data_IF_858871155629
#
_entry.id   IF_858871155629
#
_cell.length_a   1.000
_cell.length_b   1.000
_cell.length_c   1.000
_cell.angle_alpha   90.00
_cell.angle_beta   90.00
_cell.angle_gamma   90.00
#
_symmetry.space_group_name_H-M   'P 1'
#
loop_
_entity.id
_entity.type
_entity.pdbx_description
1 polymer ?
#
# COMPACT_ATOMS: atom_id res chain seq x y z
N UNK A 1 21.98 9.03 13.72
CA UNK A 1 20.19 9.81 13.52
C UNK A 1 18.95 9.37 12.59
N UNK A 2 18.48 8.60 12.21
CA UNK A 2 17.54 7.78 12.19
C UNK A 2 16.69 9.17 10.83
N UNK A 3 16.02 10.32 11.89
CA UNK A 3 15.34 10.90 11.22
C UNK A 3 16.07 12.32 10.24
N UNK A 4 17.29 12.38 10.72
CA UNK A 4 18.04 13.26 9.79
C UNK A 4 18.52 12.53 8.33
N UNK A 5 18.46 11.23 8.13
CA UNK A 5 18.67 10.87 6.96
C UNK A 5 17.83 11.09 5.87
N UNK A 6 18.77 11.31 4.59
CA UNK A 6 17.97 11.81 3.10
C UNK A 6 17.20 10.13 2.97
N UNK A 7 16.23 10.06 2.48
CA UNK A 7 15.12 9.20 1.77
C UNK A 7 14.80 9.57 0.66
N UNK A 8 14.03 10.30 -0.30
CA UNK A 8 13.44 10.65 -1.22
C UNK A 8 13.57 12.32 -2.08
N UNK A 9 14.18 12.84 -2.94
CA UNK A 9 13.85 13.85 -3.57
C UNK A 9 14.81 14.91 -2.69
N UNK A 10 15.66 14.51 -1.60
CA UNK A 10 16.46 15.12 -1.13
C UNK A 10 15.66 15.83 0.57
N UNK A 11 14.41 15.26 0.89
CA UNK A 11 14.27 15.12 2.06
C UNK A 11 14.10 13.96 2.89
N UNK A 12 14.76 14.66 4.54
CA UNK A 12 14.81 13.79 5.94
C UNK A 12 13.53 13.25 5.59
N UNK A 13 14.12 11.82 6.63
CA UNK A 13 12.73 11.26 7.55
C UNK A 13 11.88 12.18 8.38
N UNK A 14 12.34 13.28 8.81
CA UNK A 14 11.39 13.93 9.49
C UNK A 14 11.03 15.10 8.72
N UNK A 15 11.89 15.76 7.80
CA UNK A 15 10.90 16.78 6.71
C UNK A 15 9.26 16.09 6.21
N UNK A 16 9.62 14.60 6.01
CA UNK A 16 8.85 13.64 4.88
C UNK A 16 7.13 13.44 5.94
N UNK A 17 7.94 12.85 7.05
CA UNK A 17 6.90 12.92 8.12
C UNK A 17 6.24 13.61 8.86
N UNK A 18 6.94 14.76 8.81
CA UNK A 18 5.72 16.25 8.92
C UNK A 18 5.16 17.11 8.23
N UNK A 19 5.48 16.52 7.23
CA UNK A 19 4.72 16.85 5.70
C UNK A 19 3.49 15.88 5.22
N UNK A 20 3.79 14.68 5.71
CA UNK A 20 2.50 13.72 5.85
C UNK A 20 1.29 14.04 7.31
N UNK A 21 2.49 14.38 7.90
CA UNK A 21 1.05 14.81 9.32
C UNK A 21 0.26 16.07 9.00
N UNK A 22 1.04 16.98 8.20
CA UNK A 22 0.29 18.74 7.66
C UNK A 22 -0.66 17.68 6.98
N UNK A 23 -0.34 17.03 5.55
CA UNK A 23 -1.70 16.86 5.00
C UNK A 23 -2.60 16.30 5.54
N UNK A 24 -2.13 15.09 6.56
CA UNK A 24 -3.38 14.87 6.83
C UNK A 24 -4.31 15.47 8.27
N UNK A 25 -4.02 16.72 8.41
CA UNK A 25 -4.48 17.57 9.16
C UNK A 25 -5.23 18.54 8.59
N UNK A 26 -4.77 18.62 7.43
CA UNK A 26 -5.28 19.74 6.19
C UNK A 26 -6.43 18.75 5.79
N UNK A 27 -6.41 17.56 5.78
CA UNK A 27 -7.23 16.82 4.97
C UNK A 27 -8.64 16.61 6.26
N UNK A 28 -8.10 16.27 7.71
CA UNK A 28 -9.13 16.66 9.18
C UNK A 28 -9.98 18.04 8.45
N UNK A 29 -9.21 19.11 8.70
CA UNK A 29 -9.70 20.06 8.66
C UNK A 29 -10.95 20.14 8.02
N UNK A 30 -10.43 20.22 6.25
CA UNK A 30 -11.61 19.92 5.15
C UNK A 30 -12.56 19.38 5.15
N UNK A 31 -12.31 17.94 5.83
CA UNK A 31 -13.90 17.74 6.39
C UNK A 31 -14.80 17.67 7.47
N UNK A 32 -14.13 18.27 8.55
CA UNK A 32 -14.92 19.22 9.17
C UNK A 32 -15.20 20.27 9.01
N UNK A 33 -14.64 21.16 8.01
CA UNK A 33 -15.42 22.18 7.33
C UNK A 33 -16.83 21.49 6.48
N UNK A 34 -16.50 20.63 5.79
CA UNK A 34 -17.70 19.91 4.68
C UNK A 34 -18.81 18.87 5.78
N UNK A 35 -18.70 18.55 6.83
CA UNK A 35 -19.31 17.63 7.92
C UNK A 35 -20.72 17.93 8.05
N UNK A 36 -21.48 19.44 7.54
CA UNK A 36 -22.99 19.01 7.72
C UNK A 36 -23.62 18.96 6.07
N UNK A 37 -22.56 19.37 5.46
CA UNK A 37 -22.91 18.62 3.83
C UNK A 37 -23.68 17.01 3.81
N UNK A 38 -22.56 16.40 4.78
CA UNK A 38 -22.90 14.82 5.20
C UNK A 38 -23.78 14.73 5.77
N UNK A 39 -24.14 15.64 6.72
CA UNK A 39 -24.88 15.88 7.96
C UNK A 39 -24.24 14.83 9.54
N UNK A 40 -23.26 15.25 9.25
CA UNK A 40 -22.16 14.41 10.30
C UNK A 40 -22.05 15.37 11.43
N UNK A 41 -22.34 15.02 12.30
CA UNK A 41 -21.73 15.37 13.83
C UNK A 41 -21.21 14.77 14.97
N UNK A 42 -20.86 15.09 15.63
CA UNK A 42 -20.91 14.08 17.35
C UNK A 42 -22.02 14.24 17.84
N UNK A 43 -21.93 13.05 18.61
CA UNK A 43 -22.99 13.13 19.33
C UNK A 43 -23.16 13.09 20.76
N UNK A 44 -23.65 13.32 21.80
CA UNK A 44 -23.61 14.00 23.04
C UNK A 44 -22.19 12.68 23.69
N UNK A 45 -22.97 11.90 23.77
CA UNK A 45 -21.96 10.31 23.93
C UNK A 45 -20.57 10.55 23.62
N UNK A 46 -20.69 10.33 22.27
CA UNK A 46 -19.00 11.04 21.89
C UNK A 46 -18.46 12.05 22.34
N UNK A 47 -18.90 13.42 22.38
CA UNK A 47 -18.15 14.63 22.85
C UNK A 47 -17.85 14.54 24.48
N UNK A 48 -18.30 13.16 25.01
CA UNK A 48 -18.54 13.16 26.48
C UNK A 48 -17.36 12.13 26.35
N UNK A 49 -16.67 11.05 25.87
CA UNK A 49 -15.76 10.12 25.35
C UNK A 49 -15.05 11.17 25.25
N UNK A 50 -14.97 11.61 24.41
CA UNK A 50 -13.71 12.78 23.99
C UNK A 50 -13.30 13.24 24.88
N UNK A 51 -13.93 13.89 25.82
CA UNK A 51 -13.44 14.87 27.23
C UNK A 51 -12.84 14.37 28.39
N UNK A 52 -13.59 12.91 28.64
CA UNK A 52 -12.84 12.15 29.24
C UNK A 52 -11.78 11.85 29.16
N UNK A 53 -11.43 11.21 27.71
CA UNK A 53 -10.05 10.67 26.98
C UNK A 53 -9.06 11.74 27.14
N UNK A 54 -9.27 12.60 26.56
CA UNK A 54 -8.58 13.82 26.77
C UNK A 54 -8.42 14.29 28.38
N UNK A 55 -9.14 14.29 29.05
CA UNK A 55 -8.32 14.42 30.73
C UNK A 55 -8.04 13.54 31.10
N UNK A 56 -8.12 12.14 30.87
CA UNK A 56 -7.13 10.81 30.92
C UNK A 56 -5.97 11.14 30.56
N UNK A 57 -5.68 11.66 29.28
CA UNK A 57 -4.22 11.61 28.66
C UNK A 57 -3.69 12.92 29.25
N UNK A 58 -4.24 14.13 30.16
CA UNK A 58 -3.59 15.21 30.34
C UNK A 58 -3.02 14.69 32.02
N UNK A 59 -3.46 14.05 32.37
CA UNK A 59 -4.08 13.33 33.83
C UNK A 59 -2.77 12.44 34.46
N UNK A 60 -2.93 11.37 33.31
CA UNK A 60 -1.69 10.42 33.31
C UNK A 60 -0.21 10.76 32.73
N UNK A 61 0.06 12.13 32.35
CA UNK A 61 0.86 12.28 31.89
C UNK A 61 2.15 13.81 32.56
N UNK A 62 2.87 14.01 32.36
CA UNK A 62 3.49 14.88 33.73
C UNK A 62 3.69 16.50 32.79
N UNK A 63 3.66 17.57 33.46
CA UNK A 63 3.94 18.63 32.49
C UNK A 63 4.75 18.89 31.64
N UNK A 64 5.95 18.29 31.85
CA UNK A 64 7.29 18.31 30.74
C UNK A 64 6.91 17.55 29.81
N UNK A 65 6.24 16.60 30.38
CA UNK A 65 5.84 15.31 28.87
C UNK A 65 4.94 16.39 27.85
N UNK A 66 4.14 16.90 28.92
CA UNK A 66 2.76 17.73 27.89
C UNK A 66 3.47 18.94 27.29
N UNK A 67 4.46 19.46 27.97
CA UNK A 67 4.94 20.48 27.12
C UNK A 67 5.44 20.71 26.07
N UNK A 68 6.02 19.11 26.29
CA UNK A 68 7.18 18.51 25.06
C UNK A 68 6.39 18.61 23.74
N UNK A 69 4.76 17.72 23.71
CA UNK A 69 4.51 17.77 22.34
C UNK A 69 2.83 18.57 22.89
N UNK A 70 2.70 19.56 23.04
CA UNK A 70 1.64 20.17 23.44
C UNK A 70 0.60 19.56 23.53
N UNK A 71 0.32 18.94 24.47
CA UNK A 71 -0.54 17.83 25.02
C UNK A 71 -1.40 18.65 25.84
N UNK A 72 -1.76 19.68 25.90
CA UNK A 72 -3.12 20.33 26.96
C UNK A 72 -4.06 19.94 26.44
N UNK A 73 -5.00 19.71 27.08
CA UNK A 73 -6.66 19.27 27.26
C UNK A 73 -7.29 19.37 26.23
N UNK A 74 -7.02 20.69 25.93
CA UNK A 74 -7.64 21.38 24.59
C UNK A 74 -7.08 20.91 23.65
N UNK A 75 -6.36 21.03 23.54
CA UNK A 75 -5.61 20.76 22.03
C UNK A 75 -5.85 19.08 22.12
N UNK A 76 -5.45 18.20 23.12
CA UNK A 76 -5.79 16.70 22.83
C UNK A 76 -7.44 16.19 22.70
N UNK A 77 -8.07 17.17 23.18
CA UNK A 77 -10.01 17.42 22.86
C UNK A 77 -9.66 17.95 21.22
N UNK A 78 -9.33 18.65 20.41
CA UNK A 78 -10.28 19.28 19.22
C UNK A 78 -8.83 17.82 18.62
N UNK A 79 -7.71 17.23 18.59
CA UNK A 79 -7.40 16.51 17.72
C UNK A 79 -8.21 14.99 18.09
N UNK A 80 -8.88 14.80 18.94
CA UNK A 80 -10.04 13.67 19.00
C UNK A 80 -11.04 13.53 18.61
N UNK A 81 -11.39 14.97 18.12
CA UNK A 81 -12.89 15.49 17.36
C UNK A 81 -12.44 15.57 16.16
N UNK A 82 -11.32 15.62 15.78
CA UNK A 82 -11.32 15.91 14.29
C UNK A 82 -10.81 14.27 13.41
N UNK A 83 -10.26 13.43 14.44
CA UNK A 83 -10.01 11.65 14.31
C UNK A 83 -11.83 11.25 14.46
N UNK A 84 -12.44 11.45 15.52
CA UNK A 84 -13.47 11.14 15.15
C UNK A 84 -14.55 11.51 14.03
N UNK A 85 -14.51 12.50 13.61
CA UNK A 85 -15.13 13.23 12.46
C UNK A 85 -14.74 12.91 11.52
N UNK A 86 -13.15 12.58 11.18
CA UNK A 86 -12.89 11.98 9.86
C UNK A 86 -13.28 10.51 9.62
N UNK A 87 -13.33 9.52 10.74
CA UNK A 87 -14.15 8.28 10.50
C UNK A 87 -15.26 8.17 10.37
N UNK A 88 -16.35 9.61 10.95
CA UNK A 88 -17.97 9.42 10.50
C UNK A 88 -17.54 10.43 9.17
N UNK A 89 -17.16 10.80 8.75
CA UNK A 89 -17.17 11.67 7.38
C UNK A 89 -16.71 10.65 6.25
N UNK A 90 -15.54 9.70 6.27
CA UNK A 90 -15.23 8.56 5.90
C UNK A 90 -16.71 7.59 5.78
N UNK A 91 -16.94 7.02 6.34
CA UNK A 91 -18.24 6.25 6.44
C UNK A 91 -19.77 6.55 5.73
N UNK A 92 -19.56 8.07 6.39
CA UNK A 92 -21.08 9.10 5.52
C UNK A 92 -20.32 9.40 3.92
N UNK A 93 -19.77 9.26 3.50
CA UNK A 93 -19.07 9.63 1.85
C UNK A 93 -19.14 8.35 1.16
N UNK A 94 -19.01 7.26 1.87
CA UNK A 94 -19.07 5.72 1.36
C UNK A 94 -20.42 4.94 1.40
N UNK A 95 -21.47 5.66 2.07
CA UNK A 95 -22.76 5.08 2.33
C UNK A 95 -23.52 4.78 1.09
N UNK A 96 -23.56 5.03 -0.30
CA UNK A 96 -23.72 5.09 -1.46
C UNK A 96 -23.27 3.96 -2.10
N UNK A 97 -21.92 3.44 -1.84
CA UNK A 97 -21.21 2.40 -2.07
C UNK A 97 -21.82 1.38 -2.37
N UNK A 98 -22.00 0.71 -3.65
CA UNK A 98 -22.63 -0.72 -4.08
C UNK A 98 -21.23 -2.14 -3.10
N UNK A 99 -21.92 -2.46 -2.36
CA UNK A 99 -20.94 -3.78 -2.05
C UNK A 99 -21.04 -5.01 -2.25
N UNK A 100 -22.26 -4.84 -2.89
CA UNK A 100 -22.62 -6.23 -3.35
C UNK A 100 -21.90 -6.17 -4.95
N UNK A 101 -20.75 -7.14 -4.70
CA UNK A 101 -19.77 -7.48 -5.62
C UNK A 101 -20.54 -8.99 -6.47
N UNK A 102 -20.80 -9.22 -7.65
CA UNK A 102 -20.80 -10.12 -8.18
C UNK A 102 -19.94 -10.80 -7.90
N UNK A 103 -20.14 -12.95 -8.49
CA UNK A 103 -19.01 -13.50 -8.67
C UNK A 103 -18.30 -13.39 -9.61
N UNK A 104 -19.28 -12.84 -10.77
CA UNK A 104 -18.33 -12.64 -12.35
C UNK A 104 -17.21 -11.47 -11.56
N UNK A 105 -18.04 -10.46 -11.24
CA UNK A 105 -17.07 -9.12 -11.02
C UNK A 105 -15.69 -9.47 -10.09
N UNK A 106 -15.86 -10.16 -8.82
CA UNK A 106 -15.03 -10.68 -8.02
C UNK A 106 -14.09 -11.50 -8.83
N UNK A 107 -14.43 -12.82 -9.71
CA UNK A 107 -13.92 -13.58 -10.52
C UNK A 107 -12.27 -13.09 -11.05
N UNK A 108 -11.36 -14.26 -10.26
CA UNK A 108 -9.54 -14.15 -10.79
C UNK A 108 -9.54 -15.18 -11.36
N UNK A 109 -8.52 -14.73 -12.33
CA UNK A 109 -7.92 -16.41 -12.71
C UNK A 109 -6.68 -16.62 -12.18
N UNK A 110 -5.74 -17.56 -11.91
CA UNK A 110 -4.52 -17.52 -11.31
C UNK A 110 -3.44 -18.78 -12.45
N UNK A 111 -2.74 -17.81 -12.90
CA UNK A 111 -1.67 -18.75 -13.13
C UNK A 111 0.33 -19.10 -12.70
N UNK A 112 1.08 -19.72 -13.03
CA UNK A 112 2.26 -19.81 -13.23
C UNK A 112 3.20 -19.33 -14.37
N UNK A 113 4.32 -18.58 -13.79
CA UNK A 113 4.68 -18.87 -14.82
C UNK A 113 6.38 -18.46 -14.67
N UNK A 114 7.38 -18.43 -15.43
CA UNK A 114 8.52 -18.39 -14.99
C UNK A 114 9.42 -17.35 -15.59
N UNK A 115 10.10 -16.22 -15.09
CA UNK A 115 11.00 -14.96 -15.58
C UNK A 115 12.47 -15.69 -15.75
N UNK A 116 12.63 -15.06 -17.51
CA UNK A 116 13.79 -15.56 -17.81
C UNK A 116 14.35 -14.04 -18.43
N UNK A 117 15.27 -13.62 -16.99
CA UNK A 117 15.50 -12.20 -17.47
C UNK A 117 17.01 -11.88 -18.17
N UNK A 118 16.96 -10.95 -19.18
CA UNK A 118 17.91 -10.69 -19.85
C UNK A 118 18.96 -10.03 -19.42
N UNK A 119 18.85 -9.34 -18.27
CA UNK A 119 19.26 -8.54 -17.56
C UNK A 119 20.51 -8.90 -16.36
N UNK A 120 21.50 -8.62 -15.86
CA UNK A 120 22.52 -9.26 -14.74
C UNK A 120 22.10 -7.89 -13.89
N UNK A 121 22.78 -8.46 -12.30
CA UNK A 121 22.66 -7.28 -11.29
C UNK A 121 23.97 -7.45 -10.72
N UNK A 122 24.77 -6.57 -10.66
CA UNK A 122 25.88 -6.27 -10.36
C UNK A 122 26.37 -6.43 -8.26
N UNK A 123 27.01 -6.43 -8.03
CA UNK A 123 27.28 -6.18 -6.73
C UNK A 123 27.11 -5.02 -5.81
N UNK A 124 26.97 -4.43 -6.62
CA UNK A 124 26.37 -2.83 -6.41
C UNK A 124 24.92 -2.75 -6.72
N UNK A 125 23.76 -3.48 -6.93
CA UNK A 125 23.06 -3.73 -7.23
C UNK A 125 22.40 -3.28 -8.03
N UNK A 126 23.36 -2.35 -9.71
CA UNK A 126 22.85 -1.68 -10.46
C UNK A 126 22.36 -3.20 -11.49
N UNK A 127 21.18 -3.03 -12.24
CA UNK A 127 20.87 -3.69 -13.78
C UNK A 127 21.38 -3.61 -14.49
N UNK A 128 22.18 -4.22 -15.24
CA UNK A 128 23.17 -4.08 -16.65
C UNK A 128 22.03 -4.94 -17.54
N UNK A 129 22.00 -4.12 -18.93
CA UNK A 129 21.66 -5.43 -20.14
C UNK A 129 23.18 -6.37 -20.47
N UNK A 130 22.65 -7.86 -20.62
CA UNK A 130 23.37 -9.23 -21.23
C UNK A 130 23.86 -8.34 -22.58
N UNK A 131 25.05 -8.57 -23.17
CA UNK A 131 25.33 -9.15 -24.59
C UNK A 131 24.41 -9.40 -25.23
N UNK A 132 24.50 -9.23 -26.42
CA UNK A 132 23.13 -10.28 -27.45
C UNK A 132 23.68 -11.51 -27.96
N UNK A 133 24.73 -12.09 -27.58
CA UNK A 133 25.28 -13.67 -27.37
C UNK A 133 24.40 -13.70 -26.12
N UNK A 134 24.44 -13.60 -24.89
CA UNK A 134 24.25 -13.67 -23.87
C UNK A 134 22.49 -13.78 -23.79
N UNK A 135 21.87 -13.20 -24.59
CA UNK A 135 20.47 -12.72 -24.74
C UNK A 135 19.66 -13.98 -25.49
N UNK A 136 20.64 -14.52 -26.65
CA UNK A 136 20.29 -15.75 -27.34
C UNK A 136 20.41 -16.55 -26.59
N UNK A 137 21.25 -16.61 -25.75
CA UNK A 137 21.66 -18.11 -24.94
C UNK A 137 19.99 -18.18 -23.52
N UNK A 138 19.52 -16.96 -23.19
CA UNK A 138 18.30 -17.21 -22.45
C UNK A 138 17.40 -17.17 -23.22
N UNK A 139 17.19 -16.79 -24.24
CA UNK A 139 15.96 -16.54 -25.02
C UNK A 139 15.98 -18.70 -25.65
N UNK A 140 17.10 -19.39 -25.84
CA UNK A 140 17.11 -20.48 -26.21
C UNK A 140 16.74 -20.99 -25.19
N UNK A 141 17.01 -20.83 -23.94
CA UNK A 141 16.71 -21.37 -22.19
C UNK A 141 15.21 -21.23 -22.27
N UNK A 142 14.64 -20.33 -22.44
CA UNK A 142 13.33 -20.25 -22.33
C UNK A 142 12.66 -20.48 -23.23
N UNK A 143 12.71 -21.25 -24.87
CA UNK A 143 12.07 -21.78 -25.74
C UNK A 143 12.81 -23.18 -25.21
N UNK A 144 13.09 -23.72 -25.10
CA UNK A 144 13.71 -25.44 -24.60
C UNK A 144 12.63 -25.30 -23.47
N UNK A 145 12.73 -24.65 -22.10
CA UNK A 145 12.30 -24.60 -20.90
C UNK A 145 10.15 -25.07 -21.41
N UNK A 146 9.85 -23.55 -22.40
CA UNK A 146 8.68 -23.92 -22.81
C UNK A 146 8.40 -25.17 -23.36
N UNK A 147 9.00 -25.75 -24.43
CA UNK A 147 8.55 -27.37 -25.17
C UNK A 147 8.54 -27.92 -24.17
N UNK A 148 9.34 -28.08 -22.83
CA UNK A 148 9.81 -29.09 -21.77
C UNK A 148 8.29 -29.36 -20.98
N UNK A 149 7.70 -27.61 -20.25
CA UNK A 149 7.09 -27.84 -19.72
C UNK A 149 5.29 -27.93 -20.15
N UNK A 150 5.17 -28.05 -21.70
CA UNK A 150 4.01 -28.44 -22.26
C UNK A 150 3.83 -29.49 -21.53
N UNK A 151 4.67 -30.53 -21.75
CA UNK A 151 4.14 -32.21 -21.15
C UNK A 151 4.62 -32.05 -19.40
N UNK A 152 4.78 -31.36 -18.72
CA UNK A 152 4.65 -31.54 -17.08
C UNK A 152 3.73 -31.85 -16.46
N UNK A 153 3.50 -32.50 -15.35
CA UNK A 153 2.27 -33.49 -14.72
C UNK A 153 2.00 -31.65 -13.45
N UNK A 154 3.56 -30.90 -13.29
CA UNK A 154 3.30 -30.16 -12.52
C UNK A 154 4.40 -29.19 -12.70
N UNK A 155 4.09 -27.91 -12.81
CA UNK A 155 5.01 -26.82 -13.85
C UNK A 155 5.70 -26.27 -12.58
N UNK A 156 5.66 -26.37 -11.78
CA UNK A 156 6.15 -25.62 -10.47
C UNK A 156 7.07 -26.79 -9.34
N UNK A 157 6.51 -28.01 -9.95
CA UNK A 157 8.10 -28.78 -9.49
C UNK A 157 8.53 -29.10 -10.96
N UNK A 158 8.40 -28.81 -12.13
CA UNK A 158 9.57 -28.79 -13.57
C UNK A 158 10.08 -27.94 -13.49
N UNK A 159 9.86 -26.97 -12.93
CA UNK A 159 10.87 -25.37 -12.87
C UNK A 159 11.88 -25.71 -11.96
N UNK A 160 11.81 -26.38 -10.58
CA UNK A 160 12.85 -25.84 -10.08
C UNK A 160 13.56 -27.45 -9.94
N UNK A 161 13.22 -28.44 -11.01
CA UNK A 161 14.12 -29.35 -11.35
C UNK A 161 15.12 -28.61 -12.40
N UNK A 162 14.64 -28.05 -13.01
CA UNK A 162 15.85 -27.51 -13.94
C UNK A 162 16.11 -26.37 -13.54
N UNK A 163 16.43 -25.70 -12.37
CA UNK A 163 16.74 -24.42 -12.31
C UNK A 163 16.18 -23.36 -12.13
N UNK A 164 14.78 -23.46 -12.82
CA UNK A 164 13.79 -22.25 -12.80
C UNK A 164 12.99 -21.65 -11.53
N UNK A 165 12.55 -20.36 -11.72
CA UNK A 165 11.58 -20.34 -10.32
C UNK A 165 10.30 -20.46 -10.87
N UNK A 166 9.09 -21.11 -10.44
CA UNK A 166 7.42 -20.36 -11.17
C UNK A 166 7.30 -19.30 -9.39
N UNK A 167 6.78 -18.55 -10.43
CA UNK A 167 6.01 -17.46 -9.50
C UNK A 167 4.42 -17.42 -10.24
N UNK A 168 3.33 -17.90 -8.93
CA UNK A 168 1.86 -17.81 -9.41
C UNK A 168 1.60 -16.32 -8.77
N UNK A 169 0.66 -16.10 -10.10
CA UNK A 169 0.22 -14.61 -10.07
C UNK A 169 -1.70 -15.19 -10.35
N UNK A 170 -2.04 -13.93 -9.39
CA UNK A 170 -3.88 -13.94 -9.71
C UNK A 170 -4.29 -12.61 -10.07
N UNK A 171 -4.74 -13.07 -11.05
CA UNK A 171 -5.25 -11.43 -11.95
C UNK A 171 -6.65 -11.85 -13.06
N UNK A 172 -6.61 -10.35 -13.12
CA UNK A 172 -8.70 -9.92 -13.43
C UNK A 172 -8.19 -9.23 -14.69
N UNK A 173 -8.99 -8.64 -15.44
CA UNK A 173 -9.42 -8.03 -16.67
C UNK A 173 -8.28 -6.63 -16.53
N UNK A 174 -8.40 -5.85 -15.17
CA UNK A 174 -7.53 -4.62 -15.34
C UNK A 174 -6.16 -4.67 -14.82
N UNK A 175 -5.88 -5.91 -14.67
CA UNK A 175 -4.52 -6.23 -14.23
C UNK A 175 -3.25 -5.66 -15.05
N UNK A 176 -2.43 -5.51 -14.64
CA UNK A 176 -1.19 -4.81 -15.98
C UNK A 176 -0.06 -5.47 -15.40
N UNK A 177 0.18 -5.93 -14.22
CA UNK A 177 1.46 -6.22 -13.56
C UNK A 177 1.52 -7.41 -13.55
N UNK A 178 2.70 -8.31 -13.68
CA UNK A 178 4.18 -7.61 -13.62
C UNK A 178 4.37 -7.19 -15.52
N UNK A 179 3.47 -7.67 -16.64
CA UNK A 179 3.45 -7.59 -17.70
C UNK A 179 1.99 -7.50 -18.62
N UNK A 180 2.08 -6.41 -19.06
CA UNK A 180 0.49 -6.77 -19.73
C UNK A 180 0.67 -7.76 -20.83
N UNK A 181 1.49 -7.99 -22.36
CA UNK A 181 1.31 -8.94 -22.88
C UNK A 181 1.14 -10.31 -21.96
N UNK A 182 2.20 -10.68 -20.81
CA UNK A 182 2.13 -11.57 -19.94
C UNK A 182 0.37 -12.41 -19.23
N UNK A 183 -0.46 -11.27 -19.16
CA UNK A 183 -1.82 -11.23 -18.79
C UNK A 183 -2.51 -11.30 -19.59
N UNK A 184 -2.37 -10.68 -21.37
CA UNK A 184 -3.10 -11.11 -22.78
C UNK A 184 -2.81 -12.13 -22.84
N UNK A 185 -1.58 -13.13 -22.69
CA UNK A 185 -1.42 -14.16 -23.09
C UNK A 185 -2.18 -15.01 -21.91
N UNK A 186 -2.42 -15.08 -21.17
CA UNK A 186 -3.45 -15.96 -20.29
C UNK A 186 -4.81 -15.52 -19.93
N UNK A 187 -5.20 -14.75 -20.32
CA UNK A 187 -6.71 -14.31 -20.54
C UNK A 187 -7.47 -14.83 -21.22
#
# INVERSE_FOLDING_TARGET
DFWGKEVTDGKTYEENYKDSIMDSLEEMYILDEHKDDYKVSLSDDEEKSIEDAAKKFTDSNDSAAKDTVSGDEKTVKKVLELLTLQKKMETAMTADVDTNVSDEEAAQKKMQYVLFSTKTTGSDGKSTDMSDDEKAEVKKKAEDFQKDAASAEDFSVFATAVGASATDLTFDSDTTSPNEDLIKAAD
#
